data_IF_981409774720
#
_entry.id   IF_981409774720
#
_cell.length_a   1.000
_cell.length_b   1.000
_cell.length_c   1.000
_cell.angle_alpha   90.00
_cell.angle_beta   90.00
_cell.angle_gamma   90.00
#
_symmetry.space_group_name_H-M   'P 1'
#
loop_
_entity.id
_entity.type
_entity.pdbx_description
1 polymer ?
#
# COMPACT_ATOMS: atom_id res chain seq x y z
N UNK A 1 3.17 -18.08 23.91
CA UNK A 1 2.07 -17.89 22.88
C UNK A 1 2.61 -17.00 22.32
N UNK A 2 3.43 -15.42 22.37
CA UNK A 2 4.00 -14.60 21.77
C UNK A 2 4.12 -14.66 20.03
N UNK A 3 4.96 -15.62 19.65
CA UNK A 3 5.72 -15.48 18.92
C UNK A 3 4.54 -16.20 17.73
N UNK A 4 3.88 -17.30 17.42
CA UNK A 4 2.79 -17.10 16.73
C UNK A 4 2.24 -15.94 15.93
N UNK A 5 1.62 -15.04 16.72
CA UNK A 5 0.92 -14.18 16.29
C UNK A 5 2.33 -12.71 15.45
N UNK A 6 3.58 -12.77 15.62
CA UNK A 6 4.38 -12.07 15.08
C UNK A 6 4.58 -12.71 13.70
N UNK A 7 5.12 -14.05 13.72
CA UNK A 7 5.08 -15.11 12.81
C UNK A 7 3.72 -14.50 11.16
N UNK A 8 2.68 -14.53 11.92
CA UNK A 8 1.80 -14.35 11.07
C UNK A 8 1.57 -13.20 10.61
N UNK A 9 2.10 -11.86 11.31
CA UNK A 9 1.82 -10.21 10.63
C UNK A 9 2.66 -10.32 9.68
N UNK A 10 4.25 -10.87 10.38
CA UNK A 10 5.12 -11.41 8.77
C UNK A 10 4.63 -11.72 7.57
N UNK A 11 3.94 -12.96 7.53
CA UNK A 11 3.49 -13.50 6.68
C UNK A 11 2.36 -12.82 5.91
N UNK A 12 1.32 -12.03 6.60
CA UNK A 12 0.41 -11.25 6.01
C UNK A 12 1.01 -9.85 5.63
N UNK A 13 2.09 -9.59 6.13
CA UNK A 13 2.50 -8.34 5.64
C UNK A 13 3.93 -8.71 3.81
N UNK A 14 4.09 -10.15 4.01
CA UNK A 14 4.92 -10.64 2.43
C UNK A 14 3.77 -10.50 1.88
N UNK A 15 2.76 -11.17 1.82
CA UNK A 15 1.27 -11.49 1.43
C UNK A 15 0.72 -10.26 0.60
N UNK A 16 0.92 -8.91 1.26
CA UNK A 16 0.18 -7.86 1.05
C UNK A 16 1.97 -7.13 -0.13
N UNK A 17 3.10 -7.56 0.61
CA UNK A 17 4.01 -6.85 -0.63
C UNK A 17 3.84 -7.95 -1.99
N UNK A 18 4.00 -9.24 -2.37
CA UNK A 18 3.54 -9.72 -3.27
C UNK A 18 2.32 -9.48 -4.33
N UNK A 19 0.98 -9.36 -3.59
CA UNK A 19 -0.35 -8.60 -3.84
C UNK A 19 -0.04 -7.27 -4.63
N UNK A 20 1.00 -6.44 -3.37
CA UNK A 20 1.06 -5.25 -3.94
C UNK A 20 1.75 -5.23 -5.34
N UNK A 21 2.77 -5.80 -5.37
CA UNK A 21 3.60 -6.19 -6.73
C UNK A 21 2.71 -6.11 -7.83
N UNK A 22 1.94 -7.12 -7.26
CA UNK A 22 1.07 -7.93 -9.02
C UNK A 22 0.09 -6.69 -9.35
N UNK A 23 -0.57 -5.82 -8.14
CA UNK A 23 -1.34 -4.86 -8.35
C UNK A 23 -0.69 -3.51 -9.17
N UNK A 24 0.82 -3.38 -9.00
CA UNK A 24 1.45 -2.39 -9.10
C UNK A 24 2.07 -2.48 -10.83
N UNK A 25 2.19 -3.58 -11.30
CA UNK A 25 2.53 -4.02 -12.31
C UNK A 25 1.49 -4.74 -13.50
N UNK A 26 0.20 -4.74 -13.08
CA UNK A 26 -0.48 -5.40 -13.88
C UNK A 26 -1.69 -4.08 -13.92
N UNK A 27 -2.14 -3.39 -12.85
CA UNK A 27 -3.19 -2.21 -12.84
C UNK A 27 -2.28 -1.04 -12.92
N UNK A 28 -1.62 -1.35 -12.02
CA UNK A 28 -0.62 0.66 -12.28
C UNK A 28 -0.14 0.49 -13.42
N UNK A 29 0.66 -0.22 -14.13
CA UNK A 29 1.75 0.00 -15.06
C UNK A 29 0.39 0.23 -16.39
N UNK A 30 -0.34 -0.70 -16.10
CA UNK A 30 -1.57 -0.48 -17.82
C UNK A 30 -2.02 1.16 -17.47
N UNK A 31 -2.79 1.55 -15.98
CA UNK A 31 -3.03 2.65 -16.14
C UNK A 31 -1.86 3.56 -16.66
N UNK A 32 -0.76 3.54 -15.67
CA UNK A 32 0.47 4.48 -15.96
C UNK A 32 0.67 4.51 -17.88
N UNK A 33 0.87 3.61 -18.05
CA UNK A 33 1.01 3.13 -20.15
C UNK A 33 -0.41 4.16 -20.30
N UNK A 34 -1.41 4.13 -20.46
CA UNK A 34 -2.98 4.70 -20.80
C UNK A 34 -2.19 6.55 -20.46
N UNK A 35 -2.22 6.60 -19.61
CA UNK A 35 -2.16 7.74 -19.38
C UNK A 35 -0.37 8.29 -20.13
N UNK A 36 -0.15 7.52 -20.28
CA UNK A 36 1.57 8.41 -21.53
C UNK A 36 2.70 8.29 -20.74
N UNK A 37 2.65 8.08 -19.12
CA UNK A 37 3.45 7.92 -18.12
C UNK A 37 4.37 6.99 -18.51
N UNK A 38 5.97 7.32 -18.31
CA UNK A 38 6.94 6.66 -18.49
C UNK A 38 7.15 6.07 -16.79
N UNK A 39 6.87 4.34 -16.96
CA UNK A 39 7.12 3.95 -15.72
C UNK A 39 8.33 3.93 -15.05
N UNK A 40 9.08 3.42 -16.03
CA UNK A 40 10.87 3.18 -15.70
C UNK A 40 11.30 3.79 -14.35
N UNK A 41 10.99 4.52 -14.08
CA UNK A 41 11.58 5.53 -12.55
C UNK A 41 11.34 5.25 -11.65
N UNK A 42 9.70 5.47 -11.49
CA UNK A 42 8.79 5.80 -10.32
C UNK A 42 7.96 3.98 -9.47
N UNK A 43 8.43 3.46 -10.48
CA UNK A 43 8.24 1.71 -10.21
C UNK A 43 8.14 1.11 -8.76
N UNK A 44 9.07 1.56 -8.20
CA UNK A 44 9.64 1.18 -6.82
C UNK A 44 8.98 1.45 -5.52
N UNK A 45 8.72 3.24 -5.87
CA UNK A 45 8.20 3.58 -4.49
C UNK A 45 6.81 3.76 -5.02
N UNK A 46 6.19 3.31 -6.64
CA UNK A 46 5.17 3.22 -6.15
C UNK A 46 3.89 1.88 -6.02
N UNK A 47 4.91 1.10 -6.12
CA UNK A 47 5.51 -0.08 -5.59
C UNK A 47 5.01 -0.38 -3.72
N UNK A 48 5.90 0.04 -3.60
CA UNK A 48 5.68 0.82 -2.13
C UNK A 48 4.65 1.27 -1.33
N UNK A 49 4.43 2.20 -2.39
CA UNK A 49 3.46 2.95 -1.90
C UNK A 49 1.81 2.23 -1.51
N UNK A 50 1.70 1.38 -2.87
CA UNK A 50 0.37 0.66 -2.89
C UNK A 50 0.59 -1.25 -2.15
N UNK A 51 1.90 -1.46 -1.39
CA UNK A 51 1.56 -2.32 -0.79
C UNK A 51 1.31 -1.95 0.64
N UNK A 52 2.02 -0.51 0.95
CA UNK A 52 1.91 -0.11 2.47
C UNK A 52 0.31 0.51 2.56
N UNK A 53 -0.77 0.88 1.46
CA UNK A 53 -1.80 0.60 1.56
C UNK A 53 -2.74 -0.13 2.03
N UNK A 54 -2.37 -1.46 0.85
CA UNK A 54 -2.87 -2.88 0.70
C UNK A 54 -2.62 -3.45 2.21
N UNK A 55 -1.20 -3.22 3.01
CA UNK A 55 -1.62 -3.33 4.23
C UNK A 55 -1.84 -2.75 5.01
N UNK A 56 -2.11 -1.36 5.36
CA UNK A 56 -2.86 -0.17 6.04
C UNK A 56 -4.70 -0.82 6.04
N UNK A 57 -5.29 -0.97 4.89
CA UNK A 57 -6.56 -1.30 4.31
C UNK A 57 -6.35 -2.67 5.23
N UNK A 58 -5.94 -3.64 5.08
CA UNK A 58 -5.83 -5.21 5.60
C UNK A 58 -5.97 -4.63 7.17
N UNK A 59 -4.93 -3.87 8.02
CA UNK A 59 -5.32 -3.75 9.26
C UNK A 59 -6.19 -2.90 9.90
N UNK A 60 -6.72 -2.24 8.62
CA UNK A 60 -8.29 -1.28 9.25
C UNK A 60 -9.08 -2.70 9.20
N UNK A 61 -9.48 -3.25 8.61
CA UNK A 61 -10.28 -4.34 8.30
C UNK A 61 -10.22 -5.14 9.29
N UNK A 62 -9.34 -5.90 9.81
CA UNK A 62 -9.06 -6.28 10.73
C UNK A 62 -9.08 -6.05 11.88
N UNK A 63 -9.09 -4.73 12.26
CA UNK A 63 -9.42 -3.80 13.46
C UNK A 63 -10.96 -4.06 13.27
N UNK A 64 -11.65 -3.39 12.34
CA UNK A 64 -13.50 -3.53 12.43
C UNK A 64 -13.51 -4.79 13.01
N UNK A 65 -13.33 -5.54 12.34
CA UNK A 65 -13.44 -6.80 12.57
C UNK A 65 -13.25 -7.82 14.11
N UNK A 66 -12.49 -7.24 14.64
CA UNK A 66 -12.15 -7.69 16.04
C UNK A 66 -13.04 -6.52 16.72
N UNK A 67 -13.76 -5.49 16.27
CA UNK A 67 -13.95 -4.29 17.33
C UNK A 67 -12.66 -3.79 17.81
N UNK A 68 -11.97 -3.89 17.37
CA UNK A 68 -10.77 -3.22 18.68
C UNK A 68 -10.26 -1.66 17.45
N UNK A 69 -10.73 -0.36 18.01
CA UNK A 69 -10.54 0.55 17.58
C UNK A 69 -9.49 1.84 17.77
N UNK A 70 -8.43 0.40 18.56
CA UNK A 70 -7.42 1.64 19.16
C UNK A 70 -6.10 1.97 18.14
N UNK A 71 -6.12 1.05 16.79
CA UNK A 71 -5.45 1.48 15.62
C UNK A 71 -5.42 2.74 15.13
N UNK A 72 -6.72 2.34 14.34
CA UNK A 72 -7.63 3.52 13.36
C UNK A 72 -7.70 4.95 13.62
N UNK A 73 -8.04 5.14 15.38
CA UNK A 73 -7.82 6.05 15.69
C UNK A 73 -6.24 7.20 16.10
N UNK A 74 -5.19 5.94 15.69
CA UNK A 74 -3.83 6.63 15.86
C UNK A 74 -3.60 7.71 14.27
N UNK A 75 -3.19 8.90 14.87
CA UNK A 75 -2.48 9.76 13.61
C UNK A 75 -1.20 9.00 12.97
N UNK A 76 -0.66 8.15 13.68
CA UNK A 76 0.47 7.45 12.42
C UNK A 76 -0.01 6.70 11.37
N UNK A 77 -1.37 6.24 11.62
CA UNK A 77 -2.07 4.75 10.83
C UNK A 77 -2.58 5.89 9.50
N UNK A 78 -2.64 6.90 9.29
CA UNK A 78 -3.48 8.29 8.76
C UNK A 78 -2.52 8.80 7.71
N UNK A 79 -1.15 9.53 8.87
CA UNK A 79 -0.09 9.71 7.98
C UNK A 79 0.19 8.58 7.04
N UNK A 80 0.66 7.26 7.72
CA UNK A 80 1.15 6.27 6.52
C UNK A 80 -0.10 6.00 5.51
N UNK A 81 -0.92 6.41 5.54
CA UNK A 81 -2.34 6.39 4.27
C UNK A 81 -2.23 7.29 3.50
N UNK A 82 -2.38 8.78 3.99
CA UNK A 82 -1.76 9.66 3.20
C UNK A 82 -0.98 10.00 2.53
N UNK A 83 0.79 9.68 2.98
CA UNK A 83 2.09 9.71 2.25
C UNK A 83 1.97 8.15 1.33
N UNK A 84 1.52 7.21 1.57
CA UNK A 84 0.93 5.81 0.55
C UNK A 84 -0.01 6.59 -0.67
N UNK A 85 -1.15 7.24 -0.38
CA UNK A 85 -1.98 8.05 -1.54
C UNK A 85 -0.89 8.67 -2.16
N UNK A 86 -0.20 9.58 -1.39
CA UNK A 86 0.39 10.64 -2.10
C UNK A 86 1.19 10.00 -2.99
N UNK A 87 2.62 9.03 -2.82
CA UNK A 87 3.29 8.19 -3.59
C UNK A 87 2.42 7.48 -4.75
N UNK A 88 1.31 7.27 -4.56
CA UNK A 88 0.72 6.83 -5.96
C UNK A 88 0.19 7.42 -6.54
N UNK A 89 -0.41 9.09 -6.59
CA UNK A 89 -0.79 10.38 -6.92
C UNK A 89 0.28 10.63 -7.61
N UNK A 90 1.11 11.01 -7.09
CA UNK A 90 2.84 11.71 -7.03
C UNK A 90 3.34 11.60 -8.42
N UNK A 91 3.29 10.61 -9.04
CA UNK A 91 3.43 10.31 -10.49
C UNK A 91 2.28 10.47 -11.76
N UNK A 92 1.21 10.89 -11.54
CA UNK A 92 0.22 11.23 -11.82
C UNK A 92 0.48 12.91 -11.74
N UNK A 93 0.87 13.53 -11.40
CA UNK A 93 0.68 14.93 -11.27
C UNK A 93 2.03 15.13 -11.82
N UNK A 94 2.93 14.57 -11.56
CA UNK A 94 4.39 14.75 -12.28
C UNK A 94 4.98 14.10 -13.89
N UNK A 95 3.88 13.14 -14.17
CA UNK A 95 4.10 12.56 -15.20
C UNK A 95 3.32 13.48 -16.62
N UNK A 96 3.18 14.69 -16.57
CA UNK A 96 3.25 15.87 -17.08
C UNK A 96 4.11 16.40 -17.47
N UNK A 97 5.69 16.25 -17.58
CA UNK A 97 6.75 16.63 -17.73
C UNK A 97 7.67 16.19 -18.34
#
# INVERSE_FOLDING_TARGET
MRKKMYIRAIIELALCLIVGWLLTTTMLKNIYESEGISYGGHEGVVWLGVSLLLFCLYTAVRQIFQKRNTLIKSAMFWIVVVFSLYIIVAPFIKGHM
#
